data_IF_349921760784
#
_entry.id   IF_349921760784
#
_cell.length_a   1.000
_cell.length_b   1.000
_cell.length_c   1.000
_cell.angle_alpha   90.00
_cell.angle_beta   90.00
_cell.angle_gamma   90.00
#
_symmetry.space_group_name_H-M   'P 1'
#
loop_
_entity.id
_entity.type
_entity.pdbx_description
1 polymer ?
#
# COMPACT_ATOMS: atom_id res chain seq x y z
N UNK A 1 -6.07 -4.70 19.33
CA UNK A 1 -6.56 -3.35 18.61
C UNK A 1 -7.15 -4.18 17.66
N UNK A 2 -8.62 -4.29 16.89
CA UNK A 2 -8.86 -4.60 15.61
C UNK A 2 -9.36 -4.01 14.74
N UNK A 3 -8.94 -4.68 13.42
CA UNK A 3 -8.85 -3.82 12.30
C UNK A 3 -9.95 -3.11 11.57
N UNK A 4 -9.66 -2.27 11.50
CA UNK A 4 -10.77 -1.38 10.69
C UNK A 4 -11.24 -2.33 9.40
N UNK A 5 -12.88 -2.08 9.26
CA UNK A 5 -13.68 -2.88 8.13
C UNK A 5 -13.13 -2.26 6.84
N UNK A 6 -12.80 -0.91 6.63
CA UNK A 6 -11.96 -0.70 5.03
C UNK A 6 -10.91 -1.06 5.34
N UNK A 7 -9.62 -1.72 6.55
CA UNK A 7 -8.28 -2.53 6.08
C UNK A 7 -8.58 -3.50 5.46
N UNK A 8 -9.94 -4.12 6.28
CA UNK A 8 -9.94 -5.55 5.83
C UNK A 8 -10.43 -5.33 4.64
N UNK A 9 -11.12 -5.34 4.01
CA UNK A 9 -11.93 -4.88 2.65
C UNK A 9 -10.78 -4.76 1.65
N UNK A 10 -9.79 -3.87 2.30
CA UNK A 10 -8.13 -3.46 0.78
C UNK A 10 -7.35 -4.59 0.80
N UNK A 11 -7.37 -5.77 1.68
CA UNK A 11 -6.53 -7.52 1.74
C UNK A 11 -6.76 -7.99 0.45
N UNK A 12 -5.99 -7.77 -0.49
CA UNK A 12 -5.71 -8.76 -1.67
C UNK A 12 -6.51 -7.75 -2.42
N UNK A 13 -6.69 -6.39 -2.38
CA UNK A 13 -7.65 -5.37 -3.57
C UNK A 13 -6.40 -4.97 -4.42
N UNK A 14 -6.75 -4.62 -5.68
CA UNK A 14 -6.06 -3.89 -6.67
C UNK A 14 -5.59 -2.44 -6.59
N UNK A 15 -4.52 -2.08 -7.07
CA UNK A 15 -4.33 -0.27 -7.15
C UNK A 15 -5.57 0.39 -7.55
N UNK A 16 -6.78 -0.03 -8.30
CA UNK A 16 -7.95 0.71 -8.57
C UNK A 16 -9.10 1.39 -7.73
N UNK A 17 -8.26 0.39 -6.49
CA UNK A 17 -8.93 0.07 -4.94
C UNK A 17 -8.67 1.88 -4.09
N UNK A 18 -8.99 3.17 -4.50
CA UNK A 18 -8.65 3.92 -3.39
C UNK A 18 -8.94 3.82 -2.02
N UNK A 19 -8.03 4.21 -1.24
CA UNK A 19 -7.69 3.51 0.22
C UNK A 19 -9.01 4.75 0.87
N UNK A 20 -9.18 4.06 1.93
CA UNK A 20 -10.56 4.91 2.71
C UNK A 20 -9.17 6.03 3.91
N UNK A 21 -10.65 6.71 3.80
CA UNK A 21 -10.14 8.85 4.65
C UNK A 21 -9.01 8.55 5.59
N UNK A 22 -8.66 6.92 6.58
CA UNK A 22 -7.90 7.55 7.25
C UNK A 22 -6.41 6.23 6.94
N UNK A 23 -6.02 5.93 5.97
CA UNK A 23 -5.07 5.73 5.31
C UNK A 23 -4.27 6.06 4.82
N UNK A 24 -3.31 6.42 4.92
CA UNK A 24 -2.96 7.57 5.04
C UNK A 24 -0.82 7.39 4.17
N UNK A 25 -0.79 7.86 3.21
CA UNK A 25 0.74 7.82 2.53
C UNK A 25 1.28 8.04 3.84
N UNK A 26 2.59 6.92 4.31
CA UNK A 26 3.51 7.57 5.26
C UNK A 26 4.87 7.74 4.60
N UNK A 27 5.44 6.92 3.08
CA UNK A 27 6.19 7.31 2.74
C UNK A 27 5.97 6.12 1.25
N UNK A 28 7.09 6.92 -0.06
CA UNK A 28 7.58 6.12 -0.83
C UNK A 28 8.60 6.13 -1.62
N UNK A 29 9.20 5.13 -1.69
CA UNK A 29 10.28 4.53 -2.64
C UNK A 29 10.55 3.87 -3.66
N UNK A 30 11.61 4.82 -4.43
CA UNK A 30 11.56 3.83 -6.01
C UNK A 30 12.01 2.36 -5.94
N UNK A 31 11.94 1.70 -6.76
CA UNK A 31 11.86 0.50 -6.87
C UNK A 31 12.32 -0.05 -8.28
N UNK A 32 12.76 -0.98 -8.84
CA UNK A 32 13.40 -1.34 -9.93
C UNK A 32 12.39 -2.59 -10.24
N UNK A 33 11.64 -1.96 -11.17
CA UNK A 33 10.20 -2.92 -11.40
C UNK A 33 11.12 -3.46 -13.13
N UNK A 34 10.80 -4.37 -12.99
CA UNK A 34 11.60 -5.38 -14.68
C UNK A 34 12.67 -4.70 -15.39
N UNK A 35 13.70 -4.28 -14.54
CA UNK A 35 14.89 -3.62 -14.81
C UNK A 35 14.81 -2.51 -15.23
N UNK A 36 14.00 -1.45 -15.34
CA UNK A 36 12.89 -0.62 -16.19
C UNK A 36 12.94 0.20 -14.47
N UNK A 37 13.80 1.33 -14.12
CA UNK A 37 13.45 2.30 -12.58
C UNK A 37 11.90 3.05 -12.84
N UNK A 38 11.14 3.03 -12.86
CA UNK A 38 10.06 3.49 -13.34
C UNK A 38 9.19 2.77 -11.88
N UNK A 39 9.12 2.01 -11.09
CA UNK A 39 8.60 1.66 -10.69
C UNK A 39 8.51 2.89 -8.63
N UNK A 40 7.44 2.70 -8.17
CA UNK A 40 7.58 2.97 -6.48
C UNK A 40 6.85 1.77 -5.64
N UNK A 41 7.23 1.42 -4.47
CA UNK A 41 6.55 1.30 -3.13
C UNK A 41 5.85 2.49 -2.58
N UNK A 42 4.64 2.12 -2.89
CA UNK A 42 3.81 3.57 -1.33
C UNK A 42 3.49 2.99 0.05
N UNK A 43 4.09 2.98 0.94
CA UNK A 43 3.54 2.51 2.17
C UNK A 43 2.81 3.36 2.93
N UNK A 44 1.35 3.05 3.66
CA UNK A 44 0.96 3.93 4.14
C UNK A 44 0.27 2.81 5.58
N UNK A 45 -0.39 4.19 5.92
CA UNK A 45 -0.55 3.67 7.71
C UNK A 45 -1.90 4.12 7.87
N UNK A 46 -3.19 3.24 8.46
CA UNK A 46 -4.17 3.49 9.04
C UNK A 46 -4.12 4.56 10.41
N UNK A 47 -4.67 5.70 10.41
CA UNK A 47 -4.72 6.50 11.98
C UNK A 47 -5.40 5.50 12.47
N UNK A 48 -6.70 4.89 11.91
CA UNK A 48 -7.99 4.19 12.33
C UNK A 48 -7.36 3.67 13.17
N UNK A 49 -6.73 2.23 12.80
CA UNK A 49 -6.53 1.25 13.44
C UNK A 49 -5.41 0.82 13.52
N UNK A 50 -4.34 1.70 13.31
CA UNK A 50 -2.70 1.60 12.87
C UNK A 50 -2.09 0.30 12.04
N UNK A 51 -3.31 -0.19 11.17
CA UNK A 51 -2.21 -1.44 10.45
C UNK A 51 -1.60 -0.73 9.19
N UNK A 52 -0.77 -1.26 8.99
CA UNK A 52 0.31 -0.67 7.87
C UNK A 52 0.02 -1.60 6.47
N UNK A 53 0.08 -0.43 5.35
CA UNK A 53 -0.03 -0.98 4.23
C UNK A 53 1.18 -1.05 3.27
N UNK A 54 1.24 -1.47 2.75
CA UNK A 54 2.33 -1.31 1.00
C UNK A 54 1.80 -2.04 -0.36
N UNK A 55 1.66 -0.76 -1.19
CA UNK A 55 1.64 -1.71 -2.34
C UNK A 55 2.95 -1.28 -3.84
N UNK A 56 2.89 -1.93 -4.33
CA UNK A 56 4.34 -1.74 -5.27
C UNK A 56 3.65 -1.10 -6.83
N UNK A 57 3.80 0.01 -7.22
CA UNK A 57 3.21 0.73 -8.29
C UNK A 57 3.96 1.21 -9.37
N UNK A 58 4.17 0.37 -10.64
CA UNK A 58 4.47 0.51 -12.02
C UNK A 58 4.14 0.92 -13.02
N UNK A 59 4.40 1.72 -14.14
CA UNK A 59 3.94 2.02 -15.02
C UNK A 59 3.30 0.92 -15.64
N UNK A 60 4.13 -0.42 -16.20
CA UNK A 60 3.72 -1.27 -16.44
C UNK A 60 3.01 -2.46 -15.91
N UNK A 61 3.03 -2.13 -14.32
CA UNK A 61 1.72 -2.92 -13.57
C UNK A 61 0.95 -1.92 -12.97
N UNK A 62 -0.36 -2.19 -13.48
CA UNK A 62 -1.34 -1.01 -13.18
C UNK A 62 -2.20 -2.02 -12.01
N UNK A 63 -1.74 -3.49 -12.18
CA UNK A 63 -2.44 -3.96 -11.39
C UNK A 63 -2.09 -4.50 -9.76
N UNK A 64 -1.20 -4.13 -9.35
CA UNK A 64 -0.50 -3.98 -8.14
C UNK A 64 -1.18 -4.10 -6.84
N UNK A 65 -1.47 -5.08 -5.73
CA UNK A 65 -2.10 -5.74 -4.88
C UNK A 65 -1.75 -5.06 -3.78
N UNK A 66 -2.76 -4.51 -3.10
CA UNK A 66 -2.91 -4.11 -1.53
C UNK A 66 -2.33 -5.37 -0.90
N UNK A 67 -1.02 -5.03 0.27
CA UNK A 67 -0.26 -6.12 0.70
C UNK A 67 0.32 -5.33 2.20
N UNK A 68 -0.16 -6.30 3.45
CA UNK A 68 -0.19 -5.59 5.02
C UNK A 68 1.84 -5.14 4.24
N UNK A 69 2.06 -4.08 4.96
CA UNK A 69 3.87 -3.79 5.02
C UNK A 69 4.37 -5.05 5.98
N UNK A 70 5.17 -5.50 5.57
CA UNK A 70 6.29 -6.05 6.04
C UNK A 70 7.62 -5.18 7.00
N UNK A 71 7.61 -4.38 6.72
CA UNK A 71 8.49 -2.80 7.77
C UNK A 71 7.63 -2.52 8.39
N UNK A 72 8.08 -2.32 9.68
CA UNK A 72 7.41 -1.30 10.68
C UNK A 72 7.97 0.02 10.43
N UNK A 73 6.38 1.14 10.04
CA UNK A 73 6.44 2.39 9.27
C UNK A 73 6.61 2.95 11.33
N UNK A 74 7.68 3.13 11.43
CA UNK A 74 8.12 3.80 12.69
C UNK A 74 7.83 5.56 12.90
#
# INVERSE_FOLDING_TARGET
MSVCKECLALEGANTATSPHANLLLHSEAPINFGATATGRVEYYVCNACGTQWERERARSEPEATWQHSRRTLA
#
